data_IF_637431177104
#
_entry.id   IF_637431177104
#
_cell.length_a   1.000
_cell.length_b   1.000
_cell.length_c   1.000
_cell.angle_alpha   90.00
_cell.angle_beta   90.00
_cell.angle_gamma   90.00
#
_symmetry.space_group_name_H-M   'P 1'
#
loop_
_entity.id
_entity.type
_entity.pdbx_description
1 polymer ?
#
# COMPACT_ATOMS: atom_id res chain seq x y z
N UNK A 1 30.13 -18.27 1.66
CA UNK A 1 29.05 -17.68 2.33
C UNK A 1 29.12 -16.16 2.36
N UNK A 2 28.36 -16.07 1.46
CA UNK A 2 27.93 -14.18 1.37
C UNK A 2 26.31 -14.18 2.70
N UNK A 3 26.84 -13.32 3.56
CA UNK A 3 25.33 -13.18 4.28
C UNK A 3 24.84 -11.92 3.55
N UNK A 4 23.48 -11.94 3.65
CA UNK A 4 22.83 -10.67 3.16
C UNK A 4 23.41 -9.36 4.00
N UNK A 5 23.52 -8.64 2.78
CA UNK A 5 23.93 -7.48 2.60
C UNK A 5 23.04 -6.51 3.67
N UNK A 6 23.54 -6.44 5.00
CA UNK A 6 23.00 -6.33 6.23
C UNK A 6 23.21 -4.24 6.53
N UNK A 7 23.80 -4.01 5.42
CA UNK A 7 23.90 -2.32 5.49
C UNK A 7 22.82 -1.74 4.49
N UNK A 8 22.21 -1.76 4.55
CA UNK A 8 20.72 -1.59 2.89
C UNK A 8 20.81 -0.51 3.88
N UNK A 9 20.67 0.95 3.96
CA UNK A 9 20.12 1.60 4.60
C UNK A 9 18.84 2.68 3.90
N UNK A 10 17.86 2.44 4.17
CA UNK A 10 16.40 3.11 3.80
C UNK A 10 15.98 4.41 4.21
N UNK A 11 16.35 5.03 3.57
CA UNK A 11 16.10 6.62 3.90
C UNK A 11 14.47 7.01 3.50
N UNK A 12 13.37 7.40 3.89
CA UNK A 12 12.16 7.58 3.87
C UNK A 12 11.98 9.20 2.82
N UNK A 13 11.21 9.01 1.68
CA UNK A 13 11.19 10.17 1.35
C UNK A 13 9.32 11.10 1.61
N UNK A 14 10.14 12.23 2.16
CA UNK A 14 8.58 13.15 2.52
C UNK A 14 7.70 13.23 0.84
N UNK A 15 6.33 12.91 1.09
CA UNK A 15 5.44 13.30 0.19
C UNK A 15 4.83 14.15 0.25
N UNK A 16 4.48 15.23 -0.67
CA UNK A 16 3.46 16.46 -0.77
C UNK A 16 2.33 15.71 -1.19
N UNK A 17 1.20 16.39 -0.59
CA UNK A 17 -0.51 15.67 -0.69
C UNK A 17 -0.88 16.95 -1.40
N UNK A 18 -0.99 16.60 -2.31
CA UNK A 18 -2.31 17.99 -3.35
C UNK A 18 -3.57 17.41 -3.41
N UNK A 19 -4.68 17.13 -2.04
CA UNK A 19 -5.67 16.63 -1.90
C UNK A 19 -6.11 18.20 -2.64
N UNK A 20 -7.48 18.17 -3.52
CA UNK A 20 -8.28 19.16 -3.12
C UNK A 20 -9.13 19.49 -1.81
N UNK A 21 -9.16 20.05 -0.85
CA UNK A 21 -9.45 20.74 0.20
C UNK A 21 -10.43 20.41 0.15
N UNK A 22 -11.69 20.31 -0.51
CA UNK A 22 -13.20 20.54 -1.28
C UNK A 22 -13.91 19.21 -0.91
N UNK A 23 -13.51 18.34 -1.26
CA UNK A 23 -14.09 17.39 -0.61
C UNK A 23 -14.26 17.04 0.91
N UNK A 24 -14.54 18.20 1.65
CA UNK A 24 -15.33 17.65 3.10
C UNK A 24 -16.06 16.45 2.98
N UNK A 25 -15.43 15.01 3.50
CA UNK A 25 -16.17 14.16 3.53
C UNK A 25 -16.88 14.46 4.35
N UNK A 26 -18.14 14.70 4.06
CA UNK A 26 -19.62 14.51 4.91
C UNK A 26 -19.80 13.39 6.19
N UNK A 27 -19.50 13.64 7.09
CA UNK A 27 -19.49 12.82 8.47
C UNK A 27 -20.95 12.44 7.86
N UNK A 28 -20.93 11.26 7.62
CA UNK A 28 -21.93 9.92 7.38
C UNK A 28 -22.78 10.24 9.01
N UNK A 29 -23.88 10.79 8.04
CA UNK A 29 -25.05 11.58 9.61
C UNK A 29 -25.06 10.13 10.41
N UNK A 30 -24.66 10.13 11.38
CA UNK A 30 -24.95 8.85 12.20
C UNK A 30 -26.37 9.13 12.80
N UNK A 31 -27.34 8.16 12.14
CA UNK A 31 -28.45 8.70 12.67
C UNK A 31 -28.52 7.46 13.98
N UNK A 32 -29.22 8.20 14.97
CA UNK A 32 -29.41 7.69 15.98
C UNK A 32 -30.29 6.33 15.97
N UNK A 33 -30.84 5.68 15.11
CA UNK A 33 -31.25 4.82 14.42
C UNK A 33 -30.89 3.33 14.78
N UNK A 34 -31.19 3.08 16.30
CA UNK A 34 -30.69 1.66 17.11
C UNK A 34 -29.96 2.43 18.44
N UNK A 35 -30.46 3.31 18.62
CA UNK A 35 -30.30 3.67 20.45
C UNK A 35 -31.51 3.42 20.69
N UNK A 36 -32.75 2.93 20.59
CA UNK A 36 -34.06 2.36 20.79
C UNK A 36 -33.91 1.12 21.23
N UNK A 37 -33.26 0.42 20.62
CA UNK A 37 -32.99 -1.37 21.09
C UNK A 37 -32.61 -1.97 22.39
N UNK A 38 -33.51 -2.43 23.32
CA UNK A 38 -33.42 -3.02 24.85
C UNK A 38 -32.39 -3.80 24.30
N UNK A 39 -31.66 -3.75 25.59
CA UNK A 39 -30.59 -4.93 25.83
C UNK A 39 -31.19 -6.83 25.62
N UNK A 40 -32.31 -7.02 25.54
CA UNK A 40 -32.60 -8.30 25.53
C UNK A 40 -32.60 -8.62 23.94
N UNK A 41 -33.01 -7.58 23.25
CA UNK A 41 -33.33 -7.30 21.95
C UNK A 41 -32.10 -7.65 21.35
N UNK A 42 -30.84 -7.06 21.31
CA UNK A 42 -29.09 -7.06 20.86
C UNK A 42 -29.22 -8.33 21.52
N UNK A 43 -28.92 -8.65 22.81
CA UNK A 43 -28.81 -9.89 23.46
C UNK A 43 -29.40 -11.35 22.09
N UNK A 44 -30.94 -11.46 22.22
CA UNK A 44 -31.37 -12.16 20.95
C UNK A 44 -30.61 -12.02 19.57
N UNK A 45 -30.11 -10.88 18.94
CA UNK A 45 -29.87 -10.95 17.65
C UNK A 45 -28.61 -11.11 17.98
N UNK A 46 -27.56 -11.13 19.13
CA UNK A 46 -26.36 -11.41 19.28
C UNK A 46 -26.10 -12.86 18.83
N UNK A 47 -27.10 -13.92 19.10
CA UNK A 47 -27.18 -15.25 19.74
C UNK A 47 -27.49 -15.68 18.66
N UNK A 48 -28.27 -15.14 17.46
CA UNK A 48 -28.75 -15.49 16.40
C UNK A 48 -27.93 -15.26 15.03
N UNK A 49 -26.83 -14.19 15.63
CA UNK A 49 -25.44 -13.84 14.61
C UNK A 49 -24.36 -15.33 14.94
N UNK A 50 -23.95 -15.82 16.03
CA UNK A 50 -23.22 -16.53 16.51
C UNK A 50 -22.57 -17.65 15.04
N UNK A 51 -23.66 -18.02 14.56
CA UNK A 51 -23.44 -19.23 13.25
C UNK A 51 -22.47 -18.18 12.11
N UNK A 52 -23.47 -17.02 11.75
CA UNK A 52 -22.33 -16.16 10.96
C UNK A 52 -21.35 -15.79 11.67
N UNK A 53 -20.68 -15.65 12.92
CA UNK A 53 -19.54 -15.37 13.18
C UNK A 53 -18.73 -16.01 13.02
N UNK A 54 -19.34 -17.38 13.00
CA UNK A 54 -18.22 -18.55 13.21
C UNK A 54 -17.41 -18.61 11.90
N UNK A 55 -18.69 -18.35 10.60
CA UNK A 55 -18.39 -18.59 9.13
C UNK A 55 -17.66 -17.26 8.93
N UNK A 56 -17.68 -16.16 9.06
CA UNK A 56 -16.59 -14.96 8.99
C UNK A 56 -15.56 -15.04 9.51
N UNK A 57 -15.41 -15.85 10.77
CA UNK A 57 -13.86 -16.48 11.43
C UNK A 57 -13.18 -17.15 10.85
N UNK A 58 -13.88 -18.41 10.53
CA UNK A 58 -13.25 -19.50 8.96
C UNK A 58 -13.09 -18.56 7.71
N UNK A 59 -13.17 -18.19 7.16
CA UNK A 59 -13.39 -17.02 5.92
C UNK A 59 -12.34 -16.06 6.59
N UNK A 60 -11.96 -15.31 7.51
CA UNK A 60 -11.03 -14.82 7.95
C UNK A 60 -9.92 -15.39 7.89
N UNK A 61 -9.77 -16.59 8.32
CA UNK A 61 -8.55 -17.36 8.77
C UNK A 61 -8.29 -17.64 7.58
N UNK A 62 -8.67 -18.47 6.49
CA UNK A 62 -8.83 -18.65 5.22
C UNK A 62 -8.15 -17.64 4.32
N UNK A 63 -8.29 -16.41 4.45
CA UNK A 63 -7.66 -15.17 3.68
C UNK A 63 -6.31 -14.47 4.36
N UNK A 64 -6.23 -15.12 5.77
CA UNK A 64 -5.16 -14.93 6.47
C UNK A 64 -3.80 -15.49 6.01
N UNK A 65 -4.21 -16.86 5.94
CA UNK A 65 -3.73 -18.00 4.79
C UNK A 65 -2.94 -17.38 3.86
N UNK A 66 -4.45 -17.40 2.93
CA UNK A 66 -4.13 -16.67 1.55
C UNK A 66 -2.77 -15.53 1.70
N UNK A 67 -3.09 -15.01 2.47
CA UNK A 67 -1.88 -13.25 2.51
C UNK A 67 -1.04 -13.70 2.94
N UNK A 68 -0.90 -15.19 3.12
CA UNK A 68 0.46 -15.01 4.37
C UNK A 68 1.38 -15.69 3.48
N UNK A 69 1.14 -16.77 2.47
CA UNK A 69 1.36 -17.83 1.84
C UNK A 69 2.16 -16.63 0.54
N UNK A 70 0.76 -15.43 -0.11
CA UNK A 70 1.47 -14.29 -0.63
C UNK A 70 2.36 -13.62 -0.42
N UNK A 71 2.56 -13.24 0.44
CA UNK A 71 3.85 -13.10 1.14
C UNK A 71 4.90 -13.34 1.07
N UNK A 72 4.84 -14.56 1.33
CA UNK A 72 6.12 -15.50 1.62
C UNK A 72 6.60 -15.54 -0.22
N UNK A 73 5.70 -15.47 -0.86
CA UNK A 73 5.94 -15.80 -2.36
C UNK A 73 6.52 -14.48 -2.86
N UNK A 74 6.16 -13.13 -2.00
CA UNK A 74 7.07 -11.96 -2.54
C UNK A 74 7.83 -12.00 -1.96
N UNK A 75 8.45 -12.32 -0.67
CA UNK A 75 9.71 -12.32 -0.02
C UNK A 75 10.48 -12.83 -0.79
N UNK A 76 10.02 -14.29 -1.81
CA UNK A 76 10.99 -14.83 -2.32
C UNK A 76 11.16 -14.65 -3.79
N UNK A 77 10.27 -14.22 -3.98
CA UNK A 77 10.32 -13.05 -5.64
C UNK A 77 11.15 -11.53 -5.50
N UNK A 78 10.88 -10.89 -4.42
CA UNK A 78 11.78 -9.79 -4.15
C UNK A 78 13.20 -9.61 -3.93
N UNK A 79 13.44 -10.66 -3.66
CA UNK A 79 14.89 -11.13 -3.91
C UNK A 79 16.07 -11.00 -5.38
N UNK A 80 14.75 -10.66 -6.58
CA UNK A 80 15.12 -10.21 -7.57
C UNK A 80 14.89 -9.03 -7.63
N UNK A 81 15.81 -7.96 -7.87
CA UNK A 81 15.47 -6.48 -8.25
C UNK A 81 14.67 -6.19 -9.54
N UNK A 82 13.69 -5.67 -9.43
CA UNK A 82 12.58 -5.56 -10.62
C UNK A 82 13.05 -4.49 -11.18
N UNK A 83 13.42 -4.05 -12.88
CA UNK A 83 13.60 -3.23 -13.74
C UNK A 83 12.49 -2.25 -13.66
N UNK A 84 12.71 -1.15 -13.59
CA UNK A 84 11.56 0.27 -13.41
C UNK A 84 10.43 -0.26 -14.72
N UNK A 85 11.02 -0.58 -16.07
CA UNK A 85 10.48 -1.04 -17.06
C UNK A 85 9.35 -1.80 -16.58
N UNK A 86 9.66 -3.34 -16.32
CA UNK A 86 8.70 -4.48 -15.71
C UNK A 86 7.77 -3.91 -14.63
N UNK A 87 8.53 -3.16 -13.41
CA UNK A 87 7.19 -2.61 -12.55
C UNK A 87 6.49 -1.64 -13.25
N UNK A 88 6.62 -0.42 -13.71
CA UNK A 88 5.87 0.04 -14.31
C UNK A 88 4.72 -0.39 -15.82
N UNK A 89 5.68 -1.06 -16.68
CA UNK A 89 4.31 -2.26 -17.06
C UNK A 89 3.15 -3.63 -16.34
N UNK A 90 3.72 -3.60 -15.35
CA UNK A 90 2.96 -4.86 -14.47
C UNK A 90 1.88 -3.62 -13.98
N UNK A 91 2.19 -2.81 -13.17
CA UNK A 91 0.94 -1.29 -12.70
C UNK A 91 0.30 -0.53 -13.52
N UNK A 92 0.72 -0.48 -14.72
CA UNK A 92 0.24 0.56 -15.57
C UNK A 92 0.90 2.12 -15.31
N UNK A 93 1.96 2.00 -15.03
CA UNK A 93 2.56 3.51 -14.52
C UNK A 93 3.40 3.89 -16.09
N UNK A 94 3.84 5.13 -15.56
CA UNK A 94 4.40 5.81 -16.94
C UNK A 94 5.50 6.57 -16.63
N UNK A 95 6.88 6.42 -17.32
CA UNK A 95 8.00 7.34 -17.04
C UNK A 95 7.69 8.37 -18.52
N UNK A 96 7.58 9.62 -17.73
CA UNK A 96 8.22 11.18 -18.56
C UNK A 96 9.13 11.16 -18.06
N UNK A 97 10.35 12.27 -19.17
CA UNK A 97 11.54 12.37 -18.71
C UNK A 97 12.12 12.67 -17.59
N UNK A 98 11.81 12.79 -16.53
CA UNK A 98 12.22 13.04 -15.54
C UNK A 98 10.98 12.61 -14.56
N UNK A 99 10.06 12.24 -14.60
CA UNK A 99 9.09 11.45 -13.28
C UNK A 99 8.38 10.54 -13.64
N UNK A 100 8.15 9.77 -12.88
CA UNK A 100 7.46 8.25 -12.74
C UNK A 100 5.99 8.50 -12.39
N UNK A 101 5.13 8.10 -13.05
CA UNK A 101 3.49 8.19 -12.21
C UNK A 101 3.42 6.50 -12.39
N UNK A 102 3.32 6.39 -10.83
CA UNK A 102 2.58 5.45 -10.18
C UNK A 102 0.90 5.07 -10.29
N UNK A 103 -0.08 4.63 -10.63
CA UNK A 103 -1.54 4.74 -10.29
C UNK A 103 -1.39 4.05 -9.36
N UNK A 104 -2.32 4.81 -8.26
CA UNK A 104 -2.60 3.65 -7.05
C UNK A 104 -3.68 4.09 -6.32
N UNK A 105 -4.70 2.92 -5.82
CA UNK A 105 -6.21 2.82 -5.75
C UNK A 105 -6.43 3.01 -4.36
N UNK A 106 -5.81 3.99 -3.34
CA UNK A 106 -5.47 4.15 -2.43
C UNK A 106 -6.34 4.91 -1.53
N UNK A 107 -7.57 5.19 -0.50
CA UNK A 107 -7.90 6.15 0.22
C UNK A 107 -7.33 7.04 1.12
N UNK A 108 -6.16 6.04 1.80
CA UNK A 108 -5.56 6.74 2.32
C UNK A 108 -3.86 7.55 1.68
N UNK A 109 -3.70 8.10 1.05
CA UNK A 109 -2.42 8.59 0.46
C UNK A 109 -1.32 9.44 1.39
N UNK A 110 -2.06 9.41 2.50
CA UNK A 110 -1.45 10.03 3.81
C UNK A 110 -0.66 8.33 4.29
N UNK A 111 -0.61 7.59 4.34
CA UNK A 111 0.11 6.44 4.31
C UNK A 111 0.71 5.68 3.67
N UNK A 112 0.79 6.65 2.67
CA UNK A 112 2.09 5.74 1.36
C UNK A 112 3.54 6.36 1.93
N UNK A 113 3.73 5.33 1.73
CA UNK A 113 5.57 5.40 2.38
C UNK A 113 6.17 4.84 1.22
N UNK A 114 7.28 6.42 0.72
CA UNK A 114 8.33 6.13 -0.39
C UNK A 114 9.51 5.65 0.07
N UNK A 115 10.61 4.70 0.06
CA UNK A 115 11.57 4.57 0.34
C UNK A 115 12.41 4.16 -0.39
N UNK A 116 13.91 5.39 -0.52
CA UNK A 116 15.10 4.99 -1.53
C UNK A 116 16.15 4.49 -0.47
N UNK A 117 16.80 3.44 -1.63
CA UNK A 117 18.37 3.09 -0.82
C UNK A 117 19.00 3.10 -1.70
N UNK A 118 20.67 3.22 -1.42
CA UNK A 118 21.68 3.58 -2.41
C UNK A 118 22.60 1.91 -2.06
N UNK A 119 22.50 1.47 -2.64
CA UNK A 119 23.70 0.84 -3.39
C UNK A 119 24.80 1.05 -4.08
N UNK A 120 25.73 -0.12 -3.86
CA UNK A 120 27.59 0.41 -4.54
C UNK A 120 26.59 0.35 -6.41
N UNK A 121 25.79 -0.46 -6.81
CA UNK A 121 25.66 -0.90 -8.06
C UNK A 121 24.30 -0.06 -8.71
N UNK A 122 22.91 0.02 -7.61
CA UNK A 122 21.74 0.68 -8.24
C UNK A 122 21.37 1.30 -6.92
N UNK A 123 20.16 2.22 -7.42
CA UNK A 123 19.79 2.52 -6.49
C UNK A 123 18.21 1.92 -6.97
N UNK A 124 17.56 1.83 -5.57
CA UNK A 124 16.62 1.12 -4.94
C UNK A 124 15.46 1.87 -4.48
N UNK A 125 14.01 1.97 -5.42
CA UNK A 125 12.75 2.27 -4.23
C UNK A 125 11.52 1.46 -4.35
N UNK A 126 11.53 1.68 -2.94
CA UNK A 126 10.50 0.84 -1.93
C UNK A 126 9.09 1.45 -1.76
N UNK A 127 8.20 1.18 -2.11
CA UNK A 127 7.18 2.26 -2.55
C UNK A 127 5.90 1.25 -1.53
N UNK A 128 5.01 1.32 -0.48
CA UNK A 128 4.74 0.94 0.38
C UNK A 128 2.90 1.37 0.40
N UNK A 129 2.33 1.00 -0.14
CA UNK A 129 0.69 1.46 -0.47
C UNK A 129 -0.46 0.85 0.19
N UNK A 130 -1.30 1.80 1.03
CA UNK A 130 -2.12 0.66 1.80
C UNK A 130 -3.47 0.97 0.41
N UNK A 131 -3.95 0.03 0.17
CA UNK A 131 -4.81 -0.72 -0.33
C UNK A 131 -5.86 -1.04 -0.69
N UNK A 132 -7.27 -0.84 -0.83
CA UNK A 132 -8.73 -1.71 -0.38
C UNK A 132 -8.98 -2.61 -0.33
N UNK A 133 -8.39 -3.20 -1.40
CA UNK A 133 -7.89 -5.43 -1.10
C UNK A 133 -6.50 -5.67 -0.56
N UNK A 134 -5.81 -5.10 0.14
CA UNK A 134 -4.37 -5.57 0.54
C UNK A 134 -3.50 -4.54 0.24
N UNK A 135 -2.23 -4.37 1.08
CA UNK A 135 -0.99 -3.67 0.52
C UNK A 135 -0.37 -3.83 -0.63
N UNK A 136 0.06 -2.92 -1.01
CA UNK A 136 1.23 -3.14 -1.92
C UNK A 136 2.46 -2.89 -1.70
N UNK A 137 3.38 -3.62 -1.57
CA UNK A 137 4.94 -3.59 -1.46
C UNK A 137 5.58 -3.72 -2.83
N UNK A 138 6.04 -3.08 -3.58
CA UNK A 138 6.98 -2.85 -4.85
C UNK A 138 8.36 -2.26 -4.41
N UNK A 139 9.47 -2.88 -4.86
CA UNK A 139 10.65 -2.37 -4.78
C UNK A 139 11.23 -2.79 -6.49
N UNK A 140 12.00 -1.55 -6.93
CA UNK A 140 12.17 -1.63 -8.09
C UNK A 140 13.52 -0.39 -8.36
N UNK A 141 14.39 -0.97 -9.46
CA UNK A 141 16.22 -0.37 -9.23
C UNK A 141 15.23 0.87 -10.11
N UNK A 142 15.87 2.39 -10.08
CA UNK A 142 16.08 3.07 -10.90
C UNK A 142 17.22 3.85 -11.87
N UNK A 143 18.25 2.45 -11.62
CA UNK A 143 19.57 3.06 -12.11
C UNK A 143 20.63 4.05 -11.86
N UNK A 144 21.96 3.21 -11.81
CA UNK A 144 22.87 3.95 -11.14
C UNK A 144 23.23 5.32 -10.71
N UNK A 145 22.67 6.15 -12.16
CA UNK A 145 22.75 7.59 -12.38
C UNK A 145 20.98 8.88 -12.15
N UNK A 146 20.05 7.63 -11.05
CA UNK A 146 18.91 8.67 -11.35
C UNK A 146 18.93 8.57 -9.87
N UNK A 147 18.28 9.44 -9.26
CA UNK A 147 17.80 9.24 -7.82
C UNK A 147 16.50 10.17 -7.72
N UNK A 148 15.56 9.54 -6.76
CA UNK A 148 14.25 10.68 -6.32
C UNK A 148 14.99 11.83 -5.34
N UNK A 149 14.47 12.92 -6.46
CA UNK A 149 14.26 14.05 -5.28
C UNK A 149 13.18 14.35 -4.76
N UNK A 150 11.84 14.14 -4.59
CA UNK A 150 10.96 14.18 -4.66
C UNK A 150 9.34 13.44 -4.94
N UNK A 151 8.38 13.59 -4.19
CA UNK A 151 7.08 13.20 -4.41
C UNK A 151 6.01 13.32 -4.26
N UNK A 152 5.52 13.42 -4.71
CA UNK A 152 3.98 13.93 -4.84
C UNK A 152 3.01 13.41 -5.19
N UNK A 153 1.33 13.35 -4.08
CA UNK A 153 0.63 12.37 -4.91
C UNK A 153 -0.71 13.45 -4.94
N UNK A 154 -1.43 13.59 -6.52
CA UNK A 154 -2.04 13.86 -7.44
C UNK A 154 -2.72 13.17 -7.79
N UNK A 155 -4.07 13.02 -8.10
CA UNK A 155 -5.59 12.59 -8.64
C UNK A 155 -5.22 11.17 -8.40
N UNK A 156 -5.01 10.30 -7.73
CA UNK A 156 -4.86 9.01 -7.75
C UNK A 156 -3.49 8.96 -8.23
N UNK A 157 -2.68 9.39 -8.21
CA UNK A 157 -1.22 8.79 -9.25
C UNK A 157 -0.23 9.28 -7.85
N UNK A 158 0.61 8.29 -8.00
CA UNK A 158 1.69 9.08 -6.80
C UNK A 158 2.64 9.55 -8.24
N UNK A 159 3.46 10.19 -8.08
CA UNK A 159 4.51 11.08 -9.18
C UNK A 159 5.49 11.46 -8.02
N UNK A 160 7.28 10.73 -8.90
CA UNK A 160 8.17 10.27 -8.38
C UNK A 160 9.00 11.64 -9.42
N UNK A 161 9.36 12.48 -8.65
CA UNK A 161 10.51 13.26 -9.68
C UNK A 161 11.94 12.67 -9.54
N UNK A 162 12.72 12.69 -10.95
CA UNK A 162 13.88 12.00 -11.10
C UNK A 162 14.79 13.18 -11.08
N UNK A 163 16.08 13.01 -10.64
CA UNK A 163 17.04 14.11 -10.64
C UNK A 163 18.38 12.80 -10.98
#
# INVERSE_FOLDING_TARGET
MFGPNDNMEWMRLELSIEDDLNKQKSIPDISNVGLDVTAEIMHNSFLTSIPHLDEIKISHMSMMSEISDAIEKDKVSSRENRSLDLFLKDIGGILDDSKIKVPLATEFPTEIIVETCKNENENLVRILSPEIFGGMIETFEIGKNKKISSGRWVNNYLELYLE
#
